data_IF_914634179032
#
_entry.id   IF_914634179032
#
_cell.length_a   1.000
_cell.length_b   1.000
_cell.length_c   1.000
_cell.angle_alpha   90.00
_cell.angle_beta   90.00
_cell.angle_gamma   90.00
#
_symmetry.space_group_name_H-M   'P 1'
#
loop_
_entity.id
_entity.type
_entity.pdbx_description
1 polymer ?
#
# COMPACT_ATOMS: atom_id res chain seq x y z
N UNK A 1 22.04 0.95 -20.18
CA UNK A 1 21.97 0.59 -19.04
C UNK A 1 22.22 -0.93 -19.24
N UNK A 2 23.23 -1.44 -18.29
CA UNK A 2 23.35 -3.14 -18.58
C UNK A 2 22.48 -4.10 -18.07
N UNK A 3 22.45 -5.49 -18.56
CA UNK A 3 21.27 -6.35 -18.51
C UNK A 3 21.25 -6.51 -16.72
N UNK A 4 22.12 -6.59 -15.89
CA UNK A 4 22.65 -6.38 -14.81
C UNK A 4 21.86 -5.27 -13.88
N UNK A 5 21.42 -4.15 -14.67
CA UNK A 5 21.65 -3.08 -14.01
C UNK A 5 19.61 -3.09 -14.06
N UNK A 6 19.27 -3.52 -15.08
CA UNK A 6 18.21 -3.90 -15.35
C UNK A 6 17.63 -4.95 -14.00
N UNK A 7 17.97 -6.04 -14.34
CA UNK A 7 17.99 -6.82 -13.30
C UNK A 7 17.57 -6.31 -11.63
N UNK A 8 18.38 -5.52 -11.95
CA UNK A 8 18.44 -4.84 -9.86
C UNK A 8 17.30 -4.01 -9.92
N UNK A 9 16.17 -3.39 -11.12
CA UNK A 9 15.39 -2.80 -11.27
C UNK A 9 14.17 -3.75 -11.18
N UNK A 10 14.00 -5.19 -11.42
CA UNK A 10 13.04 -5.49 -11.20
C UNK A 10 12.40 -6.00 -9.85
N UNK A 11 11.09 -5.92 -9.50
CA UNK A 11 10.57 -6.82 -8.32
C UNK A 11 9.36 -7.48 -8.95
N UNK A 12 9.65 -9.00 -8.46
CA UNK A 12 8.87 -9.97 -8.95
C UNK A 12 7.63 -9.74 -7.41
N UNK A 13 6.36 -10.52 -8.08
CA UNK A 13 5.38 -10.62 -6.81
C UNK A 13 5.63 -11.19 -5.92
N UNK A 14 6.27 -12.75 -6.21
CA UNK A 14 6.62 -13.51 -5.40
C UNK A 14 7.70 -12.92 -4.42
N UNK A 15 8.59 -11.87 -4.28
CA UNK A 15 9.92 -11.73 -4.22
C UNK A 15 9.53 -10.12 -3.22
N UNK A 16 7.78 -9.81 -2.72
CA UNK A 16 7.17 -9.27 -2.29
C UNK A 16 7.56 -9.26 -0.64
N UNK A 17 8.27 -8.66 0.09
CA UNK A 17 8.01 -8.75 1.52
C UNK A 17 6.96 -8.13 2.75
N UNK A 18 6.01 -8.59 2.57
CA UNK A 18 5.07 -7.43 3.41
C UNK A 18 5.78 -7.17 5.04
N UNK A 19 4.88 -5.68 5.12
CA UNK A 19 4.81 -4.97 6.44
C UNK A 19 3.53 -5.30 6.93
N UNK A 20 3.21 -5.80 8.04
CA UNK A 20 1.91 -5.98 9.05
C UNK A 20 1.90 -4.72 10.02
N UNK A 21 2.86 -3.49 10.24
CA UNK A 21 2.90 -3.01 11.21
C UNK A 21 3.28 -1.28 10.60
N UNK A 22 2.94 -1.51 9.38
CA UNK A 22 3.10 -0.48 8.22
C UNK A 22 2.12 1.01 9.38
N UNK A 23 1.39 1.09 9.24
CA UNK A 23 0.48 2.50 10.49
C UNK A 23 0.55 1.84 11.93
N UNK A 24 0.08 2.77 12.15
CA UNK A 24 -0.44 2.85 13.61
C UNK A 24 -1.55 1.98 13.53
N UNK A 25 -2.60 1.92 13.09
CA UNK A 25 -4.20 1.42 12.56
C UNK A 25 -3.63 -0.27 12.82
N UNK A 26 -3.03 -0.36 12.35
CA UNK A 26 -2.22 -2.16 12.69
C UNK A 26 -2.53 -2.90 13.77
N UNK A 27 -2.74 -1.53 14.82
CA UNK A 27 -2.98 -2.13 16.62
C UNK A 27 -4.21 -2.32 16.48
N UNK A 28 -5.24 -1.36 15.54
CA UNK A 28 -6.78 -1.53 15.53
C UNK A 28 -7.54 -2.72 14.98
N UNK A 29 -8.83 -3.30 15.86
CA UNK A 29 -9.03 -4.24 15.47
C UNK A 29 -10.24 -4.02 14.44
N UNK A 30 -9.88 -5.15 13.60
CA UNK A 30 -10.37 -5.13 12.12
C UNK A 30 -9.47 -4.38 10.66
N UNK A 31 -8.31 -4.17 11.67
CA UNK A 31 -7.29 -3.12 10.52
C UNK A 31 -5.45 -3.85 10.85
N UNK A 32 -5.69 -5.29 11.98
CA UNK A 32 -4.59 -5.80 12.12
C UNK A 32 -4.44 -6.67 11.30
N UNK A 33 -4.74 -6.90 10.30
CA UNK A 33 -4.58 -8.21 9.11
C UNK A 33 -4.04 -7.51 7.81
N UNK A 34 -3.89 -6.07 7.84
CA UNK A 34 -2.99 -5.80 6.58
C UNK A 34 -1.92 -5.96 6.54
N UNK A 35 -0.95 -6.41 4.83
CA UNK A 35 -0.36 -6.27 4.50
C UNK A 35 0.09 -5.15 3.62
N UNK A 36 1.09 -4.64 3.51
CA UNK A 36 1.43 -3.56 3.01
C UNK A 36 2.91 -3.63 2.39
N UNK A 37 2.99 -3.81 0.99
CA UNK A 37 4.54 -3.71 0.62
C UNK A 37 5.15 -2.03 0.09
N UNK A 38 6.15 -1.58 0.32
CA UNK A 38 7.04 -0.65 -0.28
C UNK A 38 7.50 -1.13 -1.79
N UNK A 39 7.22 -0.58 -3.05
CA UNK A 39 7.94 -1.46 -4.04
C UNK A 39 8.34 -0.44 -4.51
N UNK A 40 8.49 1.09 -4.50
CA UNK A 40 9.66 1.86 -5.14
C UNK A 40 9.63 3.24 -3.91
N UNK A 41 10.45 3.63 -4.06
CA UNK A 41 10.42 5.12 -2.97
C UNK A 41 10.81 4.53 -1.42
N UNK A 42 11.09 5.91 -0.97
CA UNK A 42 11.02 5.48 0.77
C UNK A 42 9.49 5.11 1.47
N UNK A 43 8.23 4.80 0.35
CA UNK A 43 6.97 4.61 1.05
C UNK A 43 6.53 5.77 1.95
N UNK A 44 5.64 5.69 2.28
CA UNK A 44 4.77 6.18 3.18
C UNK A 44 4.83 5.10 5.18
N UNK A 45 5.08 3.85 5.09
CA UNK A 45 5.08 3.46 6.10
C UNK A 45 5.61 4.12 7.26
N UNK A 46 5.23 4.18 8.15
CA UNK A 46 5.82 4.71 9.72
C UNK A 46 6.32 3.53 10.59
N UNK A 47 6.57 2.36 10.08
CA UNK A 47 7.05 0.88 10.90
C UNK A 47 8.77 1.21 10.56
N UNK A 48 9.39 0.54 11.20
CA UNK A 48 11.23 0.59 10.86
C UNK A 48 10.92 -0.62 10.05
N UNK A 49 10.26 -1.84 10.06
CA UNK A 49 10.07 -3.09 9.46
C UNK A 49 10.24 -3.28 8.12
N UNK A 50 9.68 -2.22 7.43
CA UNK A 50 9.36 -2.23 5.95
C UNK A 50 10.33 -2.24 5.26
N UNK A 51 10.23 -3.16 4.41
CA UNK A 51 11.29 -3.60 3.49
C UNK A 51 11.15 -2.92 2.25
N UNK A 52 12.07 -1.55 1.64
CA UNK A 52 11.80 -1.12 0.54
C UNK A 52 12.65 -1.92 -0.79
N UNK A 53 11.61 -2.05 -2.01
CA UNK A 53 12.67 -3.59 -2.40
C UNK A 53 13.16 -2.32 -3.59
N UNK A 54 12.87 -1.51 -4.20
CA UNK A 54 13.41 -0.61 -5.01
C UNK A 54 13.72 0.91 -4.21
N UNK A 55 14.73 1.41 -3.38
CA UNK A 55 15.56 2.29 -3.15
C UNK A 55 15.26 3.61 -4.24
N UNK A 56 14.71 3.74 -5.13
CA UNK A 56 15.64 5.09 -6.04
C UNK A 56 14.29 5.73 -5.55
N UNK A 57 14.58 7.00 -6.23
CA UNK A 57 13.19 8.24 -5.44
C UNK A 57 13.58 8.92 -6.92
N UNK A 58 12.32 8.46 -7.14
CA UNK A 58 11.87 9.10 -8.86
C UNK A 58 10.93 10.34 -8.88
N UNK A 59 10.55 10.55 -7.66
CA UNK A 59 9.86 11.86 -7.62
C UNK A 59 7.93 10.99 -7.06
N UNK A 60 8.05 9.62 -7.16
CA UNK A 60 7.11 9.38 -6.70
C UNK A 60 6.98 7.57 -5.49
N UNK A 61 6.12 7.60 -5.16
CA UNK A 61 5.93 6.07 -4.31
C UNK A 61 5.34 5.18 -5.03
N UNK A 62 5.83 3.75 -5.25
CA UNK A 62 4.54 3.08 -5.47
C UNK A 62 4.82 1.63 -4.52
N UNK A 63 3.38 1.81 -3.40
CA UNK A 63 3.61 0.60 -2.75
C UNK A 63 2.07 -0.81 -3.38
N UNK A 64 1.99 -1.46 -2.71
CA UNK A 64 0.46 -2.59 -2.77
C UNK A 64 0.05 -2.71 -1.41
N UNK A 65 -0.95 -3.04 -1.18
CA UNK A 65 -2.02 -3.75 -0.25
C UNK A 65 -2.55 -4.65 0.06
N UNK A 66 -2.49 -5.66 0.62
CA UNK A 66 -3.65 -6.79 0.97
C UNK A 66 -3.98 -7.25 1.83
N UNK A 67 -5.26 -7.21 1.99
CA UNK A 67 -6.43 -7.37 3.11
C UNK A 67 -7.43 -8.51 2.90
N UNK A 68 -7.74 -9.00 4.01
CA UNK A 68 -8.97 -10.11 4.23
C UNK A 68 -9.62 -9.46 4.39
N UNK A 69 -11.03 -10.31 3.62
CA UNK A 69 -12.28 -9.75 3.91
C UNK A 69 -12.44 -9.29 4.91
N UNK A 70 -13.68 -8.17 5.13
CA UNK A 70 -13.69 -7.25 5.94
C UNK A 70 -12.42 -6.16 7.08
N UNK A 71 -11.17 -6.67 6.60
CA UNK A 71 -10.06 -5.59 6.86
C UNK A 71 -9.94 -4.30 6.76
N UNK A 72 -10.08 -3.49 6.94
CA UNK A 72 -10.22 -2.01 6.72
C UNK A 72 -8.79 -1.02 7.20
N UNK A 73 -8.84 -0.08 6.79
CA UNK A 73 -8.16 1.33 7.28
C UNK A 73 -8.91 2.33 7.89
N UNK A 74 -8.19 2.74 8.80
CA UNK A 74 -9.00 3.90 9.47
C UNK A 74 -8.77 5.06 8.34
N UNK A 75 -9.88 5.89 8.94
CA UNK A 75 -9.98 7.08 8.03
C UNK A 75 -8.64 7.89 8.14
N UNK A 76 -8.21 8.53 6.71
CA UNK A 76 -7.09 9.37 7.30
C UNK A 76 -7.33 10.17 5.88
N UNK A 77 -5.88 11.21 5.97
CA UNK A 77 -5.76 12.25 5.17
C UNK A 77 -4.54 12.47 4.50
N UNK A 78 -4.23 12.54 3.06
CA UNK A 78 -2.37 12.46 2.52
C UNK A 78 -2.75 14.22 2.09
N UNK A 79 -1.41 14.74 1.79
CA UNK A 79 -0.91 15.76 1.61
C UNK A 79 -0.83 15.81 0.10
N UNK A 80 -0.43 14.52 -0.61
CA UNK A 80 -0.26 14.04 -1.94
C UNK A 80 -1.44 13.57 -2.73
N UNK A 81 -1.47 13.73 -3.90
CA UNK A 81 -2.65 12.63 -4.90
C UNK A 81 -1.95 11.44 -4.49
N UNK A 82 -2.96 10.84 -4.58
CA UNK A 82 -2.58 8.57 -4.77
C UNK A 82 -3.83 8.47 -5.92
N UNK A 83 -3.29 7.61 -6.86
CA UNK A 83 -4.28 6.51 -7.89
C UNK A 83 -4.26 5.16 -6.88
N UNK A 84 -4.89 4.75 -6.71
CA UNK A 84 -5.24 3.61 -6.61
C UNK A 84 -5.89 2.40 -8.07
N UNK A 85 -5.27 1.20 -7.87
CA UNK A 85 -5.49 0.07 -9.21
C UNK A 85 -5.77 -1.22 -8.23
N UNK A 86 -7.08 -1.29 -8.72
CA UNK A 86 -7.44 -2.90 -7.71
C UNK A 86 -7.09 -4.40 -8.37
N UNK A 87 -6.10 -4.70 -8.05
CA UNK A 87 -5.25 -5.98 -8.78
C UNK A 87 -6.39 -7.72 -8.81
N UNK A 88 -6.63 -7.69 -7.76
CA UNK A 88 -7.94 -8.87 -7.32
C UNK A 88 -9.02 -8.28 -5.93
N UNK A 89 -10.16 -9.04 -6.41
CA UNK A 89 -10.75 -8.81 -5.17
C UNK A 89 -11.98 -7.72 -5.32
N UNK A 90 -12.82 -7.22 -4.11
CA UNK A 90 -13.58 -6.42 -4.55
C UNK A 90 -12.75 -4.84 -3.39
N UNK A 91 -12.98 -3.80 -3.80
CA UNK A 91 -12.40 -3.06 -2.78
C UNK A 91 -13.55 -1.89 -2.18
N UNK A 92 -14.26 -1.39 -1.37
CA UNK A 92 -14.60 -0.42 -1.48
C UNK A 92 -14.11 0.85 -0.86
N UNK A 93 -13.89 2.09 -1.73
CA UNK A 93 -13.47 3.12 -1.40
C UNK A 93 -14.59 4.23 -0.60
N UNK A 94 -14.15 4.65 0.77
CA UNK A 94 -15.23 5.81 1.02
C UNK A 94 -14.83 7.08 1.40
N UNK A 95 -15.09 8.00 2.16
CA UNK A 95 -14.73 9.41 2.03
C UNK A 95 -15.44 10.18 2.54
N UNK A 96 -15.16 11.62 3.36
CA UNK A 96 -15.55 12.75 3.68
C UNK A 96 -15.10 12.30 5.42
N UNK A 97 -15.22 13.43 6.60
CA UNK A 97 -15.22 13.86 7.31
C UNK A 97 -15.53 12.36 8.17
N UNK A 98 -16.31 11.61 8.00
CA UNK A 98 -17.07 10.72 8.70
C UNK A 98 -17.17 8.97 7.67
N UNK A 99 -16.39 8.91 6.96
CA UNK A 99 -16.56 8.42 5.84
C UNK A 99 -18.10 8.46 5.12
N UNK A 100 -18.70 9.03 5.40
CA UNK A 100 -20.57 9.13 4.67
C UNK A 100 -20.49 9.78 3.84
N UNK A 101 -19.67 10.31 3.08
CA UNK A 101 -19.53 12.27 2.12
C UNK A 101 -20.26 11.04 0.81
N UNK A 102 -19.38 9.96 0.22
CA UNK A 102 -19.46 9.11 -0.82
C UNK A 102 -18.59 7.88 -0.62
N UNK A 103 -19.04 6.93 -1.51
CA UNK A 103 -18.43 5.54 -1.66
C UNK A 103 -18.06 5.18 -3.16
N UNK A 104 -17.25 4.33 -3.37
CA UNK A 104 -17.67 3.38 -4.27
C UNK A 104 -16.73 2.01 -4.69
N UNK A 105 -17.21 0.80 -4.95
CA UNK A 105 -16.91 -0.40 -4.93
C UNK A 105 -16.14 -0.56 -6.18
N UNK A 106 -14.84 -0.89 -5.83
CA UNK A 106 -13.96 -1.23 -7.39
C UNK A 106 -13.70 -2.97 -7.64
N UNK A 107 -13.49 -3.25 -8.64
CA UNK A 107 -13.31 -4.36 -8.89
C UNK A 107 -12.13 -4.51 -9.93
N UNK A 108 -11.16 -6.26 -10.20
CA UNK A 108 -10.44 -6.40 -10.97
C UNK A 108 -10.64 -5.90 -12.25
#
# INVERSE_FOLDING_TARGET
>A
MTPNEIEKRIVRYGDLIPCKTAFIDAHTPGSDQKENFTIIGGGVSESVDQHIHLRETPGFNIGAAGQPPQCRNSLHIHTTAEVFFVLKGRWRFFWGRFGTAGEVVLEE
#
